data_IF_907232021277
#
_entry.id   IF_907232021277
#
_cell.length_a   1.000
_cell.length_b   1.000
_cell.length_c   1.000
_cell.angle_alpha   90.00
_cell.angle_beta   90.00
_cell.angle_gamma   90.00
#
_symmetry.space_group_name_H-M   'P 1'
#
loop_
_entity.id
_entity.type
_entity.pdbx_description
1 polymer ?
#
# COMPACT_ATOMS: atom_id res chain seq x y z
N UNK A 1 -1.95 -18.23 -0.26
CA UNK A 1 -1.38 -16.72 -0.19
C UNK A 1 -1.45 -15.85 -1.31
N UNK A 2 -1.99 -14.87 -0.76
CA UNK A 2 -2.46 -14.14 -2.44
C UNK A 2 -1.63 -12.87 -2.09
N UNK A 3 -0.96 -12.50 -3.41
CA UNK A 3 0.08 -11.37 -3.98
C UNK A 3 -0.99 -10.47 -4.49
N UNK A 4 -1.05 -8.88 -4.25
CA UNK A 4 -1.63 -8.37 -4.15
C UNK A 4 -1.07 -6.85 -4.80
N UNK A 5 -0.46 -5.84 -6.06
CA UNK A 5 0.21 -5.05 -6.06
C UNK A 5 -0.91 -3.71 -6.27
N UNK A 6 -0.39 -2.70 -5.64
CA UNK A 6 -1.26 -1.44 -5.09
C UNK A 6 -0.46 0.15 -5.11
N UNK A 7 -1.20 1.14 -5.69
CA UNK A 7 -0.20 2.29 -5.41
C UNK A 7 -1.15 2.84 -4.31
N UNK A 8 -0.01 3.02 -3.22
CA UNK A 8 -1.05 4.34 -2.54
C UNK A 8 -0.68 5.65 -2.88
N UNK A 9 -1.61 6.86 -2.54
CA UNK A 9 -1.25 8.07 -2.95
C UNK A 9 -1.80 8.88 -1.19
N UNK A 10 -0.29 9.38 -1.23
CA UNK A 10 -0.23 10.29 0.20
C UNK A 10 -0.62 11.32 0.07
N UNK A 11 -1.24 11.91 0.84
CA UNK A 11 -1.70 14.04 1.15
C UNK A 11 -0.42 14.17 1.63
N UNK A 12 -0.97 15.32 1.90
CA UNK A 12 0.22 16.30 2.42
C UNK A 12 -0.20 15.74 3.94
N UNK A 13 -0.74 15.32 4.81
CA UNK A 13 -1.02 15.09 5.96
C UNK A 13 -0.46 13.59 6.06
N UNK A 14 -1.00 12.78 5.13
CA UNK A 14 -0.35 11.02 5.32
C UNK A 14 0.63 10.85 5.22
N UNK A 15 1.58 11.76 4.23
CA UNK A 15 3.08 11.68 3.61
C UNK A 15 4.12 11.61 4.71
N UNK A 16 3.64 12.16 6.35
CA UNK A 16 3.98 12.65 6.96
C UNK A 16 4.11 11.21 8.22
N UNK A 17 3.20 10.26 7.76
CA UNK A 17 3.42 9.12 8.66
C UNK A 17 3.93 7.80 8.43
N UNK A 18 4.57 7.33 9.07
CA UNK A 18 5.17 6.36 8.67
C UNK A 18 4.60 4.52 8.48
N UNK A 19 3.00 4.96 7.39
CA UNK A 19 2.46 4.37 7.47
C UNK A 19 1.97 2.86 6.70
N UNK A 20 3.41 2.93 5.64
CA UNK A 20 3.86 1.38 4.58
C UNK A 20 4.62 0.62 6.19
N UNK A 21 5.34 1.66 6.95
CA UNK A 21 6.05 0.11 8.18
C UNK A 21 4.93 0.02 8.69
N UNK A 22 3.98 0.72 9.01
CA UNK A 22 2.49 0.06 10.72
C UNK A 22 2.05 -0.75 9.91
N UNK A 23 1.60 -0.54 8.38
CA UNK A 23 0.50 -1.64 7.93
C UNK A 23 1.38 -3.07 8.19
N UNK A 24 2.49 -2.74 7.85
CA UNK A 24 3.04 -4.38 7.68
C UNK A 24 3.32 -4.57 9.16
N UNK A 25 3.78 -3.55 10.43
CA UNK A 25 3.74 -4.15 11.55
C UNK A 25 2.21 -4.98 12.15
N UNK A 26 0.87 -3.97 11.96
CA UNK A 26 -0.18 -4.03 12.67
C UNK A 26 -0.98 -5.18 12.09
N UNK A 27 -0.48 -5.70 10.41
CA UNK A 27 -1.03 -7.00 9.92
C UNK A 27 0.18 -7.65 9.46
N UNK A 28 -0.60 -8.58 9.52
CA UNK A 28 -0.04 -10.34 8.65
C UNK A 28 0.18 -10.13 7.42
N UNK A 29 0.94 -9.03 6.97
CA UNK A 29 1.52 -8.61 5.40
C UNK A 29 2.33 -8.31 4.94
N UNK A 30 3.15 -8.85 4.56
CA UNK A 30 4.69 -8.49 4.14
C UNK A 30 4.79 -7.62 2.68
N UNK A 31 5.29 -6.34 2.70
CA UNK A 31 5.33 -5.48 2.11
C UNK A 31 6.47 -5.77 1.22
N UNK A 32 6.31 -5.12 0.04
CA UNK A 32 7.59 -4.81 -0.85
C UNK A 32 7.56 -3.72 -1.45
N UNK A 33 8.47 -2.80 -1.47
CA UNK A 33 8.20 -1.58 -2.60
C UNK A 33 8.59 -1.34 -3.95
N UNK A 34 8.05 -1.13 -4.71
CA UNK A 34 8.53 -1.41 -6.06
C UNK A 34 8.93 -0.15 -6.96
N UNK A 35 8.11 1.10 -6.25
CA UNK A 35 8.76 2.47 -6.90
C UNK A 35 7.95 2.94 -6.04
N UNK A 36 8.64 4.59 -5.84
CA UNK A 36 8.08 5.37 -5.13
C UNK A 36 8.25 6.31 -5.46
N UNK A 37 7.97 7.32 -5.37
CA UNK A 37 8.35 9.04 -5.54
C UNK A 37 7.44 10.13 -4.31
N UNK A 38 8.11 10.48 -3.52
CA UNK A 38 8.06 11.48 -2.22
C UNK A 38 8.92 12.57 -2.06
N UNK A 39 7.79 13.55 -1.69
CA UNK A 39 8.69 14.61 -1.90
C UNK A 39 7.46 15.21 -0.24
N UNK A 40 7.69 16.36 -0.07
CA UNK A 40 7.26 17.35 1.13
C UNK A 40 5.64 17.07 1.35
N UNK A 41 5.08 17.42 0.10
CA UNK A 41 3.86 17.60 0.10
C UNK A 41 2.53 16.49 -0.44
N UNK A 42 3.38 15.49 -1.38
CA UNK A 42 2.43 14.80 -1.88
C UNK A 42 3.51 13.09 -1.99
N UNK A 43 2.71 12.49 -2.13
CA UNK A 43 4.19 10.79 -2.51
C UNK A 43 3.23 9.58 -2.95
N UNK A 44 3.50 8.73 -3.91
CA UNK A 44 3.13 7.49 -4.23
C UNK A 44 3.93 6.67 -3.76
N UNK A 45 3.27 5.88 -3.57
CA UNK A 45 4.34 4.38 -3.48
C UNK A 45 3.44 3.02 -4.14
N UNK A 46 4.27 2.69 -5.02
CA UNK A 46 3.84 1.15 -5.74
C UNK A 46 4.40 -0.06 -4.96
N UNK A 47 3.62 -0.87 -3.78
CA UNK A 47 3.84 -1.66 -3.25
C UNK A 47 3.11 -3.13 -3.66
N UNK A 48 3.90 -3.92 -3.14
CA UNK A 48 3.54 -5.82 -3.66
C UNK A 48 2.85 -6.29 -2.08
N UNK A 49 2.04 -6.59 -2.04
CA UNK A 49 1.28 -6.92 -0.59
C UNK A 49 1.32 -8.82 -0.80
N UNK A 50 1.79 -9.36 0.09
CA UNK A 50 1.54 -10.61 0.24
C UNK A 50 1.16 -11.14 1.62
N UNK A 51 -0.13 -12.07 1.87
CA UNK A 51 -0.60 -12.78 2.58
C UNK A 51 -1.53 -13.22 2.63
N UNK A 52 -2.64 -13.51 3.78
CA UNK A 52 -4.15 -14.27 3.14
C UNK A 52 -5.00 -12.81 2.88
N UNK A 53 -5.74 -13.24 1.65
CA UNK A 53 -6.79 -12.16 1.37
C UNK A 53 -7.52 -11.59 2.39
N UNK A 54 -8.15 -11.99 3.24
CA UNK A 54 -8.48 -11.36 4.37
C UNK A 54 -7.70 -10.33 5.76
N UNK A 55 -6.73 -10.78 5.32
CA UNK A 55 -5.40 -10.09 6.05
C UNK A 55 -5.26 -8.93 5.07
N UNK A 56 -4.80 -8.88 3.49
CA UNK A 56 -5.02 -8.05 2.67
C UNK A 56 -6.00 -7.27 2.78
N UNK A 57 -7.23 -7.35 2.54
CA UNK A 57 -8.16 -6.68 2.59
C UNK A 57 -8.40 -5.91 4.07
N UNK A 58 -8.14 -6.60 5.16
CA UNK A 58 -8.18 -5.32 6.30
C UNK A 58 -7.28 -4.60 6.43
N UNK A 59 -5.91 -4.50 5.84
CA UNK A 59 -5.10 -3.88 5.64
C UNK A 59 -5.24 -2.51 4.93
N UNK A 60 -5.73 -3.28 3.85
CA UNK A 60 -6.16 -1.68 2.44
C UNK A 60 -7.19 -0.71 3.35
N UNK A 61 -8.57 -1.52 3.92
CA UNK A 61 -9.35 -0.47 4.99
C UNK A 61 -8.47 0.00 5.77
N UNK A 62 -7.92 -0.11 6.58
CA UNK A 62 -6.94 0.74 7.59
C UNK A 62 -6.40 1.70 6.88
N UNK A 63 -5.56 1.75 5.92
CA UNK A 63 -4.51 2.60 4.88
C UNK A 63 -5.95 3.58 4.47
N UNK A 64 -7.08 2.91 3.87
CA UNK A 64 -7.88 3.79 3.41
C UNK A 64 -8.22 5.04 4.43
N UNK A 65 -8.46 4.58 6.06
CA UNK A 65 -9.01 5.03 6.68
C UNK A 65 -8.33 6.56 7.04
N UNK A 66 -7.03 6.40 7.01
CA UNK A 66 -5.86 6.96 7.21
C UNK A 66 -6.10 8.22 6.11
N UNK A 67 -6.91 8.50 5.10
CA UNK A 67 -6.76 9.10 3.84
C UNK A 67 -6.07 9.09 2.78
N UNK A 68 -5.50 7.76 2.83
CA UNK A 68 -4.90 7.13 1.58
C UNK A 68 -5.53 6.95 0.82
N UNK A 69 -5.38 7.18 -1.00
CA UNK A 69 -5.78 6.83 -1.86
C UNK A 69 -5.21 5.69 -2.72
N UNK A 70 -5.94 4.84 -2.91
CA UNK A 70 -6.16 3.30 -2.99
C UNK A 70 -5.78 2.88 -4.20
N UNK A 71 -5.19 2.48 -5.21
CA UNK A 71 -5.59 2.23 -6.87
C UNK A 71 -4.94 1.08 -7.09
N UNK A 72 -5.64 -0.25 -7.26
CA UNK A 72 -4.96 -1.64 -7.45
C UNK A 72 -4.47 -1.25 -9.16
N UNK A 73 -3.52 -2.44 -8.94
CA UNK A 73 -2.79 -2.40 -10.52
C UNK A 73 -2.28 -3.68 -11.04
N UNK A 74 -3.56 -3.76 -11.68
CA UNK A 74 -3.95 -4.81 -11.77
C UNK A 74 -3.31 -5.53 -13.63
N UNK A 75 -2.92 -4.45 -14.44
CA UNK A 75 -2.18 -4.50 -15.50
C UNK A 75 -0.55 -5.57 -15.69
N UNK A 76 -0.44 -5.55 -14.34
CA UNK A 76 1.11 -6.23 -14.28
C UNK A 76 0.87 -7.73 -14.34
N UNK A 77 -0.18 -7.76 -13.32
CA UNK A 77 -0.48 -9.16 -13.45
C UNK A 77 -0.44 -10.28 -15.13
N UNK A 78 -0.83 -9.29 -15.76
CA UNK A 78 -0.76 -10.05 -17.04
C UNK A 78 0.58 -9.60 -17.73
N UNK A 79 1.64 -9.36 -17.74
CA UNK A 79 2.97 -9.35 -17.61
C UNK A 79 3.56 -10.64 -17.54
N UNK A 80 3.11 -11.36 -16.40
CA UNK A 80 3.36 -12.60 -16.38
C UNK A 80 3.51 -13.60 -17.38
#
# INVERSE_FOLDING_TARGET
>A
MTSKKVRFTFTEESVKEPLVYQLGHEFEVVTSIRMADVDNQIGWVILELVGEDAEIERSLSWIASKGVRIDPLEGDVITG
#
